data_IF_394713792572
#
_entry.id   IF_394713792572
#
_cell.length_a   1.000
_cell.length_b   1.000
_cell.length_c   1.000
_cell.angle_alpha   90.00
_cell.angle_beta   90.00
_cell.angle_gamma   90.00
#
_symmetry.space_group_name_H-M   'P 1'
#
loop_
_entity.id
_entity.type
_entity.pdbx_description
1 polymer ?
#
# COMPACT_ATOMS: atom_id res chain seq x y z
N UNK A 1 36.94 4.23 64.72
CA UNK A 1 36.70 4.11 62.74
C UNK A 1 36.09 3.07 62.27
N UNK A 2 34.38 3.88 62.24
CA UNK A 2 33.98 3.94 60.75
C UNK A 2 33.99 2.97 59.99
N UNK A 3 33.44 2.18 59.60
CA UNK A 3 31.54 2.42 59.05
C UNK A 3 30.82 0.70 58.78
N UNK A 4 29.69 0.62 59.16
CA UNK A 4 28.70 0.92 58.89
C UNK A 4 28.60 0.20 57.16
N UNK A 5 28.08 -0.95 56.79
CA UNK A 5 26.66 -1.65 55.94
C UNK A 5 26.19 -3.00 56.34
N UNK A 6 25.02 -3.08 56.49
CA UNK A 6 24.45 -4.16 56.38
C UNK A 6 24.19 -4.98 55.40
N UNK A 7 23.61 -6.03 55.18
CA UNK A 7 23.53 -6.87 53.99
C UNK A 7 22.43 -6.91 52.97
N UNK A 8 22.43 -6.76 51.76
CA UNK A 8 21.23 -6.63 50.92
C UNK A 8 21.03 -7.91 50.20
N UNK A 9 20.19 -9.30 50.49
CA UNK A 9 20.61 -9.71 49.30
C UNK A 9 19.50 -9.70 47.76
N UNK A 10 20.88 -9.69 47.10
CA UNK A 10 19.73 -9.17 45.67
C UNK A 10 18.86 -10.33 45.17
N UNK A 11 17.90 -9.81 45.15
CA UNK A 11 16.33 -10.38 44.52
C UNK A 11 16.59 -11.85 43.32
N UNK A 12 16.22 -12.70 43.57
CA UNK A 12 15.50 -12.76 42.15
C UNK A 12 15.18 -12.16 41.50
N UNK A 13 15.12 -12.14 40.22
CA UNK A 13 13.97 -12.19 39.03
C UNK A 13 14.07 -13.15 38.35
N UNK A 14 13.42 -14.14 38.38
CA UNK A 14 13.55 -15.23 37.63
C UNK A 14 12.77 -14.76 36.02
N UNK A 15 13.46 -14.95 35.15
CA UNK A 15 13.30 -15.16 33.33
C UNK A 15 11.61 -15.46 33.75
N UNK A 16 10.35 -14.59 33.90
CA UNK A 16 9.51 -15.19 32.66
C UNK A 16 9.98 -15.41 31.58
N UNK A 17 10.23 -16.44 30.98
CA UNK A 17 10.18 -16.90 29.26
C UNK A 17 8.83 -16.06 29.17
N UNK A 18 9.18 -15.19 27.91
CA UNK A 18 7.87 -14.25 27.39
C UNK A 18 7.06 -15.56 26.67
N UNK A 19 5.60 -15.16 27.08
CA UNK A 19 4.56 -15.80 27.08
C UNK A 19 4.86 -15.96 25.08
N UNK A 20 4.67 -17.03 24.75
CA UNK A 20 4.73 -16.85 22.71
C UNK A 20 3.79 -16.37 22.55
N UNK A 21 4.50 -15.61 21.97
CA UNK A 21 3.31 -14.27 21.04
C UNK A 21 3.19 -15.01 19.97
N UNK A 22 3.18 -16.68 19.52
CA UNK A 22 2.69 -17.86 18.85
C UNK A 22 1.52 -17.27 18.78
N UNK A 23 0.96 -16.78 16.78
CA UNK A 23 0.00 -16.31 16.15
C UNK A 23 -0.42 -15.34 16.60
N UNK A 24 0.19 -13.69 16.52
CA UNK A 24 -0.13 -12.52 16.18
C UNK A 24 0.35 -12.15 14.45
N UNK A 25 0.60 -12.69 14.05
CA UNK A 25 1.06 -12.47 12.73
C UNK A 25 0.78 -13.59 11.27
N UNK A 26 -0.33 -14.20 11.87
CA UNK A 26 -0.63 -14.94 10.23
C UNK A 26 -2.26 -14.15 9.89
N UNK A 27 -2.19 -13.03 8.87
CA UNK A 27 -3.07 -12.20 7.96
C UNK A 27 -2.68 -10.88 7.83
N UNK A 28 -1.15 -10.58 7.75
CA UNK A 28 -1.48 -9.28 6.82
C UNK A 28 -1.90 -9.30 5.41
N UNK A 29 -2.88 -9.18 4.98
CA UNK A 29 -3.45 -8.97 3.74
C UNK A 29 -4.84 -8.36 3.35
N UNK A 30 -5.69 -8.34 4.25
CA UNK A 30 -7.10 -7.57 4.17
C UNK A 30 -6.54 -6.18 4.51
N UNK A 31 -5.76 -5.65 3.44
CA UNK A 31 -5.91 -4.20 3.91
C UNK A 31 -7.02 -3.65 4.17
N UNK A 32 -7.03 -3.03 5.00
CA UNK A 32 -8.82 -2.55 5.70
C UNK A 32 -9.40 -1.39 4.53
N UNK A 33 -10.23 -2.51 3.37
CA UNK A 33 -10.66 -1.43 2.67
C UNK A 33 -11.85 -0.63 4.04
N UNK A 34 -11.16 0.88 4.25
CA UNK A 34 -11.77 1.96 5.22
C UNK A 34 -13.63 1.46 5.21
N UNK A 35 -14.28 0.88 6.12
CA UNK A 35 -15.33 0.69 6.18
C UNK A 35 -16.08 1.41 5.68
N UNK A 36 -16.77 1.84 4.66
CA UNK A 36 -17.71 3.49 4.33
C UNK A 36 -17.07 3.71 2.57
N UNK A 37 -15.80 3.13 1.95
CA UNK A 37 -15.85 3.54 0.74
C UNK A 37 -16.72 2.38 -0.31
N UNK A 38 -17.70 2.97 -1.18
CA UNK A 38 -18.07 2.49 -2.56
C UNK A 38 -17.30 2.43 -3.20
N UNK A 39 -17.37 1.32 -3.85
CA UNK A 39 -16.52 0.52 -5.38
C UNK A 39 -16.67 2.44 -6.14
N UNK A 40 -17.80 2.78 -6.61
CA UNK A 40 -17.28 4.16 -7.38
C UNK A 40 -16.85 4.95 -6.91
N UNK A 41 -16.38 5.24 -5.57
CA UNK A 41 -15.67 5.98 -4.76
C UNK A 41 -13.92 5.92 -5.03
N UNK A 42 -13.98 4.65 -5.16
CA UNK A 42 -12.56 4.04 -5.08
C UNK A 42 -12.28 3.77 -6.52
N UNK A 43 -12.49 3.69 -7.18
CA UNK A 43 -12.34 4.26 -9.01
C UNK A 43 -11.87 5.26 -8.96
N UNK A 44 -12.84 6.40 -8.67
CA UNK A 44 -12.81 7.94 -8.78
C UNK A 44 -11.18 8.42 -7.92
N UNK A 45 -11.34 7.22 -6.95
CA UNK A 45 -9.75 7.86 -5.96
C UNK A 45 -8.65 6.68 -6.97
N UNK A 46 -8.79 5.96 -7.86
CA UNK A 46 -7.84 5.30 -8.35
C UNK A 46 -7.09 6.01 -9.65
N UNK A 47 -8.42 6.60 -10.20
CA UNK A 47 -8.26 7.19 -11.35
C UNK A 47 -7.63 8.70 -11.02
N UNK A 48 -8.08 9.58 -9.89
CA UNK A 48 -6.98 10.60 -9.82
C UNK A 48 -5.81 10.40 -9.40
N UNK A 49 -5.53 9.19 -8.52
CA UNK A 49 -3.96 8.36 -8.08
C UNK A 49 -3.21 8.24 -9.64
N UNK A 50 -4.04 7.54 -10.34
CA UNK A 50 -3.13 7.41 -11.74
C UNK A 50 -2.75 8.82 -12.41
N UNK A 51 -3.83 9.97 -12.82
CA UNK A 51 -3.66 11.36 -13.46
C UNK A 51 -2.31 11.37 -12.46
N UNK A 52 -2.39 11.90 -11.00
CA UNK A 52 -1.21 12.20 -10.41
C UNK A 52 -0.12 11.37 -10.97
N UNK A 53 0.07 10.41 -10.86
CA UNK A 53 1.35 9.29 -11.34
C UNK A 53 1.34 9.73 -12.95
N UNK A 54 0.56 9.97 -13.80
CA UNK A 54 0.93 10.24 -15.38
C UNK A 54 1.37 11.40 -15.27
N UNK A 55 0.93 12.78 -14.71
CA UNK A 55 1.44 13.99 -14.04
C UNK A 55 2.87 14.22 -13.63
N UNK A 56 3.50 12.94 -13.10
CA UNK A 56 4.66 12.52 -12.39
C UNK A 56 5.51 12.16 -13.54
N UNK A 57 5.06 11.06 -13.80
CA UNK A 57 5.56 10.34 -15.33
C UNK A 57 6.27 11.22 -16.24
N UNK A 58 5.27 12.09 -16.72
CA UNK A 58 5.29 12.91 -17.73
C UNK A 58 6.28 14.05 -17.76
N UNK A 59 6.78 14.19 -16.93
CA UNK A 59 8.17 15.25 -16.49
C UNK A 59 9.50 14.82 -16.10
N UNK A 60 10.95 14.93 -16.42
CA UNK A 60 11.78 14.58 -16.25
C UNK A 60 11.50 14.34 -14.82
N UNK A 61 12.54 12.99 -15.06
CA UNK A 61 12.53 12.37 -13.09
C UNK A 61 13.91 13.94 -12.09
N UNK A 62 13.02 14.05 -11.09
CA UNK A 62 13.83 15.51 -10.59
C UNK A 62 15.08 14.64 -9.25
N UNK A 63 14.96 13.46 -8.63
CA UNK A 63 15.44 12.62 -7.72
C UNK A 63 15.01 11.15 -7.41
N UNK A 64 15.97 10.48 -6.58
CA UNK A 64 15.38 9.26 -6.26
C UNK A 64 14.19 8.79 -5.45
N UNK A 65 14.18 9.98 -4.55
CA UNK A 65 12.73 10.03 -4.13
C UNK A 65 11.63 10.30 -4.30
N UNK A 66 11.39 11.21 -5.47
CA UNK A 66 10.59 11.39 -6.29
C UNK A 66 10.02 9.96 -7.24
N UNK A 67 11.05 9.10 -7.18
CA UNK A 67 11.05 8.31 -7.86
C UNK A 67 10.33 6.82 -7.44
N UNK A 68 10.98 7.09 -6.09
CA UNK A 68 10.59 5.87 -5.11
C UNK A 68 9.09 6.36 -4.42
N UNK A 69 8.58 7.47 -4.79
CA UNK A 69 6.93 7.82 -4.04
C UNK A 69 6.45 7.73 -5.11
N UNK A 70 6.62 7.70 -6.75
CA UNK A 70 6.05 7.29 -7.89
C UNK A 70 5.77 5.87 -7.83
N UNK A 71 6.95 5.20 -7.44
CA UNK A 71 6.65 4.04 -7.38
C UNK A 71 5.65 2.93 -6.41
N UNK A 72 5.44 3.70 -5.19
CA UNK A 72 4.55 3.50 -3.96
C UNK A 72 3.30 3.72 -4.51
N UNK A 73 3.40 5.22 -4.95
CA UNK A 73 1.65 5.21 -5.92
C UNK A 73 1.08 4.45 -7.16
N UNK A 74 2.09 3.76 -7.62
CA UNK A 74 2.17 3.02 -9.01
C UNK A 74 1.69 1.54 -8.62
N UNK A 75 2.20 1.42 -7.20
CA UNK A 75 1.78 -0.40 -6.79
C UNK A 75 0.79 0.11 -6.26
N UNK A 76 0.14 1.36 -5.25
CA UNK A 76 -1.09 1.26 -4.94
C UNK A 76 -2.56 1.18 -6.12
N UNK A 77 -1.77 2.06 -7.17
CA UNK A 77 -2.52 1.51 -8.15
C UNK A 77 -3.39 0.47 -8.99
N UNK A 78 -2.19 -0.09 -8.86
CA UNK A 78 -2.33 -1.59 -9.29
C UNK A 78 -2.91 -2.54 -8.05
N UNK A 79 -2.59 -2.40 -6.86
CA UNK A 79 -3.75 -2.88 -6.02
C UNK A 79 -4.67 -2.75 -6.26
N UNK A 80 -5.33 -1.46 -5.97
CA UNK A 80 -7.07 -0.77 -6.17
C UNK A 80 -7.12 -1.11 -7.53
N UNK A 81 -6.57 -0.96 -8.56
CA UNK A 81 -7.27 -1.63 -9.98
C UNK A 81 -7.31 -3.26 -9.74
N UNK A 82 -6.58 -3.99 -9.20
CA UNK A 82 -6.96 -5.43 -8.93
C UNK A 82 -8.29 -6.07 -8.12
N UNK A 83 -8.24 -4.99 -7.10
CA UNK A 83 -9.45 -4.91 -6.31
C UNK A 83 -10.53 -4.91 -7.09
N UNK A 84 -10.55 -3.94 -7.84
CA UNK A 84 -11.59 -3.59 -8.34
C UNK A 84 -12.66 -4.59 -9.77
N UNK A 85 -11.00 -5.03 -10.27
CA UNK A 85 -11.37 -5.82 -11.35
C UNK A 85 -11.71 -7.11 -11.00
N UNK A 86 -11.40 -7.45 -9.47
CA UNK A 86 -12.15 -9.27 -9.41
C UNK A 86 -13.30 -8.63 -8.77
N UNK A 87 -13.98 -7.16 -8.47
CA UNK A 87 -15.50 -7.31 -8.15
C UNK A 87 -16.13 -6.97 -9.67
N UNK A 88 -15.47 -6.84 -11.35
CA UNK A 88 -16.14 -6.42 -11.80
C UNK A 88 -17.33 -7.24 -12.23
N UNK A 89 -17.31 -8.65 -11.97
CA UNK A 89 -18.32 -9.39 -11.98
C UNK A 89 -19.42 -9.00 -11.29
N UNK A 90 -19.18 -8.73 -10.06
CA UNK A 90 -20.01 -8.27 -8.97
C UNK A 90 -21.15 -6.96 -9.31
N UNK A 91 -20.57 -5.98 -9.98
CA UNK A 91 -20.70 -4.89 -10.63
C UNK A 91 -21.69 -5.05 -11.93
N UNK A 92 -21.19 -6.25 -12.54
CA UNK A 92 -21.94 -6.35 -14.15
C UNK A 92 -23.52 -6.91 -13.52
N UNK A 93 -23.20 -7.61 -12.47
CA UNK A 93 -24.45 -8.44 -12.11
C UNK A 93 -25.54 -7.63 -11.00
N UNK A 94 -24.66 -6.42 -10.70
CA UNK A 94 -25.50 -5.09 -10.16
C UNK A 94 -26.11 -3.98 -11.28
N UNK A 95 -25.62 -4.49 -12.48
CA UNK A 95 -26.23 -2.99 -13.53
C UNK A 95 -25.11 -2.02 -13.61
N UNK A 96 -24.22 -2.26 -12.97
CA UNK A 96 -22.96 -0.81 -12.68
C UNK A 96 -22.67 -0.80 -13.98
N UNK A 97 -22.97 -0.53 -15.40
CA UNK A 97 -22.06 -1.38 -16.27
C UNK A 97 -20.96 0.24 -16.60
N UNK A 98 -21.63 1.46 -16.28
CA UNK A 98 -20.65 2.66 -16.22
C UNK A 98 -19.12 2.32 -14.79
N UNK A 99 -19.48 1.60 -14.03
CA UNK A 99 -18.76 0.92 -13.08
C UNK A 99 -17.27 0.02 -13.78
N UNK A 100 -18.37 -0.79 -14.21
CA UNK A 100 -17.46 -1.86 -15.18
C UNK A 100 -16.83 -1.41 -16.25
N UNK A 101 -16.87 -0.43 -17.03
CA UNK A 101 -16.33 0.38 -17.88
C UNK A 101 -15.49 1.03 -17.16
N UNK A 102 -15.79 1.84 -16.36
CA UNK A 102 -14.63 2.53 -15.88
C UNK A 102 -13.51 1.70 -15.07
N UNK A 103 -14.07 0.37 -14.92
CA UNK A 103 -12.46 -0.48 -14.14
C UNK A 103 -11.61 -0.66 -15.31
N UNK A 104 -12.12 -1.35 -16.37
CA UNK A 104 -11.74 -1.78 -17.81
C UNK A 104 -10.60 -0.59 -18.00
N UNK A 105 -11.43 0.64 -18.32
CA UNK A 105 -10.40 1.76 -19.12
C UNK A 105 -9.20 2.67 -17.94
N UNK A 106 -9.78 1.99 -16.68
CA UNK A 106 -8.82 2.69 -15.37
C UNK A 106 -7.41 1.53 -15.88
N UNK A 107 -7.76 -0.12 -15.82
CA UNK A 107 -6.79 -0.66 -15.83
C UNK A 107 -6.07 -0.36 -17.10
N UNK A 108 -6.31 -0.50 -18.42
CA UNK A 108 -5.82 0.19 -19.89
C UNK A 108 -4.78 0.82 -19.21
N UNK A 109 -5.23 2.44 -18.48
CA UNK A 109 -4.49 3.63 -18.69
C UNK A 109 -2.92 3.17 -17.80
N UNK A 110 -3.74 2.16 -16.31
CA UNK A 110 -2.32 1.93 -15.74
C UNK A 110 -1.50 1.04 -16.56
N UNK A 111 -1.55 -0.15 -17.16
CA UNK A 111 -0.64 -0.66 -18.08
C UNK A 111 -0.03 -0.01 -19.02
N UNK A 112 -0.38 1.69 -19.63
CA UNK A 112 0.24 1.98 -20.76
C UNK A 112 1.32 3.16 -19.57
N UNK A 113 0.96 3.68 -18.36
CA UNK A 113 1.91 3.95 -17.56
C UNK A 113 2.87 3.11 -17.03
N UNK A 114 2.42 1.94 -17.04
CA UNK A 114 3.80 0.73 -16.15
C UNK A 114 4.48 1.11 -17.33
N UNK A 115 4.35 0.54 -18.91
CA UNK A 115 5.22 0.43 -19.82
C UNK A 115 6.21 1.69 -19.90
N UNK A 116 5.85 3.03 -19.40
CA UNK A 116 6.48 4.28 -19.59
C UNK A 116 7.34 4.68 -18.25
N UNK A 117 7.08 3.87 -17.42
CA UNK A 117 7.09 3.71 -15.78
C UNK A 117 9.06 3.19 -15.61
N UNK A 118 8.60 2.26 -15.87
CA UNK A 118 10.55 1.53 -15.97
C UNK A 118 11.43 2.25 -16.62
N UNK A 119 11.39 3.13 -18.13
CA UNK A 119 12.71 3.93 -18.48
C UNK A 119 12.91 5.00 -17.64
N UNK A 120 11.72 5.95 -17.30
CA UNK A 120 11.72 7.04 -16.58
C UNK A 120 12.53 6.25 -15.17
N UNK A 121 12.11 5.51 -14.38
CA UNK A 121 12.34 5.33 -13.12
C UNK A 121 13.97 5.26 -13.08
N UNK A 122 14.39 4.33 -14.05
CA UNK A 122 15.71 4.21 -14.11
C UNK A 122 16.47 5.02 -14.43
N UNK A 123 15.72 6.59 -15.45
CA UNK A 123 16.78 7.72 -15.71
C UNK A 123 16.55 8.04 -14.36
N UNK A 124 15.45 8.16 -13.57
CA UNK A 124 15.45 8.86 -12.19
C UNK A 124 16.68 8.28 -11.04
N UNK A 125 16.60 6.89 -11.38
CA UNK A 125 17.90 6.40 -9.92
C UNK A 125 18.87 6.28 -10.44
N UNK A 126 19.14 6.41 -11.31
CA UNK A 126 20.70 6.74 -11.90
C UNK A 126 21.26 8.14 -11.34
#
# INVERSE_FOLDING_TARGET
NYAKASPTPQQQQQQQPPPATRQQQQQQQQQSVSPGRSPEEALTELRQKLSNLKNTVSKPAQSAAVAQAAQQLLNDCRNQSAILESQADTFADQEKFDLVQGVFETTEELQKINKAFDPWFNAATR
#
